data_IF_388202509241
#
_entry.id   IF_388202509241
#
_cell.length_a   1.000
_cell.length_b   1.000
_cell.length_c   1.000
_cell.angle_alpha   90.00
_cell.angle_beta   90.00
_cell.angle_gamma   90.00
#
_symmetry.space_group_name_H-M   'P 1'
#
loop_
_entity.id
_entity.type
_entity.pdbx_description
1 polymer ?
#
# COMPACT_ATOMS: atom_id res chain seq x y z
N UNK A 1 -33.96 -21.76 69.02
CA UNK A 1 -32.33 -21.31 68.57
C UNK A 1 -32.64 -22.36 67.30
N UNK A 2 -32.82 -21.37 66.13
CA UNK A 2 -33.39 -21.91 64.61
C UNK A 2 -32.18 -22.82 64.29
N UNK A 3 -32.24 -23.77 64.00
CA UNK A 3 -31.16 -24.74 63.32
C UNK A 3 -30.35 -24.12 62.52
N UNK A 4 -29.19 -24.87 62.16
CA UNK A 4 -28.55 -24.22 60.94
C UNK A 4 -28.86 -24.28 59.80
N UNK A 5 -29.90 -25.68 59.92
CA UNK A 5 -30.10 -25.77 58.19
C UNK A 5 -31.99 -24.72 58.16
N UNK A 6 -32.17 -24.38 58.78
CA UNK A 6 -32.79 -23.34 58.85
C UNK A 6 -32.59 -22.00 58.49
N UNK A 7 -31.48 -21.54 58.77
CA UNK A 7 -30.78 -20.48 58.82
C UNK A 7 -30.22 -20.70 57.74
N UNK A 8 -29.41 -21.52 56.99
CA UNK A 8 -29.44 -22.01 55.47
C UNK A 8 -30.29 -21.75 54.52
N UNK A 9 -31.56 -22.38 54.61
CA UNK A 9 -32.73 -21.76 54.13
C UNK A 9 -33.51 -20.29 53.62
N UNK A 10 -32.61 -20.14 54.40
CA UNK A 10 -33.25 -18.48 55.24
C UNK A 10 -32.36 -17.54 54.08
N UNK A 11 -31.02 -18.08 53.95
CA UNK A 11 -29.98 -17.40 53.25
C UNK A 11 -29.73 -17.44 51.49
N UNK A 12 -29.93 -18.50 51.61
CA UNK A 12 -29.37 -19.17 49.89
C UNK A 12 -30.53 -18.26 49.25
N UNK A 13 -31.99 -18.17 48.95
CA UNK A 13 -32.50 -16.97 48.40
C UNK A 13 -32.27 -15.75 48.16
N UNK A 14 -31.74 -15.60 49.46
CA UNK A 14 -31.01 -13.75 49.42
C UNK A 14 -29.79 -13.87 48.78
N UNK A 15 -28.86 -15.29 48.96
CA UNK A 15 -27.60 -15.23 47.70
C UNK A 15 -27.82 -15.47 46.51
N UNK A 16 -28.81 -16.42 46.04
CA UNK A 16 -29.54 -16.04 44.58
C UNK A 16 -29.80 -14.68 43.91
N UNK A 17 -30.57 -13.79 44.82
CA UNK A 17 -30.98 -12.82 44.56
C UNK A 17 -29.91 -11.48 44.23
N UNK A 18 -28.86 -11.77 45.20
CA UNK A 18 -27.90 -11.03 44.96
C UNK A 18 -26.71 -11.11 43.79
N UNK A 19 -26.91 -12.65 43.62
CA UNK A 19 -26.13 -13.55 42.34
C UNK A 19 -26.91 -12.99 41.48
N UNK A 20 -27.92 -12.99 41.14
CA UNK A 20 -28.86 -12.34 40.09
C UNK A 20 -28.89 -10.52 39.77
N UNK A 21 -28.87 -9.64 40.99
CA UNK A 21 -28.50 -8.38 40.93
C UNK A 21 -27.34 -8.19 40.58
N UNK A 22 -26.32 -9.06 40.91
CA UNK A 22 -25.07 -8.72 40.79
C UNK A 22 -24.43 -8.62 38.98
N UNK A 23 -25.13 -9.78 38.77
CA UNK A 23 -25.23 -10.12 37.16
C UNK A 23 -25.50 -8.83 36.59
N UNK A 24 -26.92 -8.67 37.00
CA UNK A 24 -27.69 -7.74 36.10
C UNK A 24 -27.37 -6.38 35.91
N UNK A 25 -26.30 -5.81 37.52
CA UNK A 25 -25.45 -4.61 37.38
C UNK A 25 -24.32 -4.57 36.55
N UNK A 26 -23.48 -6.45 36.21
CA UNK A 26 -22.84 -5.95 35.78
C UNK A 26 -22.84 -6.11 33.95
N UNK A 27 -24.25 -6.20 33.51
CA UNK A 27 -24.57 -6.21 32.03
C UNK A 27 -25.24 -5.15 31.66
N UNK A 28 -25.94 -3.88 33.07
CA UNK A 28 -25.97 -2.52 32.73
C UNK A 28 -24.69 -2.10 32.65
N UNK A 29 -23.57 -1.90 33.40
CA UNK A 29 -22.51 -1.75 33.61
C UNK A 29 -21.46 -1.76 32.15
N UNK A 30 -21.59 -3.06 31.60
CA UNK A 30 -21.12 -3.61 30.36
C UNK A 30 -21.72 -3.05 29.14
N UNK A 31 -23.30 -2.55 29.34
CA UNK A 31 -23.85 -1.48 28.13
C UNK A 31 -23.70 -0.02 28.34
N UNK A 32 -23.58 0.34 29.61
CA UNK A 32 -23.36 2.16 29.57
C UNK A 32 -21.85 2.07 29.17
N UNK A 33 -21.02 1.37 29.35
CA UNK A 33 -19.39 1.45 28.85
C UNK A 33 -19.66 1.15 27.49
N UNK A 34 -20.17 0.42 26.64
CA UNK A 34 -20.29 0.50 25.38
C UNK A 34 -20.95 1.87 24.63
N UNK A 35 -22.61 2.15 25.34
CA UNK A 35 -22.67 3.34 25.03
C UNK A 35 -22.08 4.77 25.14
N UNK A 36 -21.05 4.49 26.15
CA UNK A 36 -20.41 5.75 26.56
C UNK A 36 -18.95 5.65 25.88
N UNK A 37 -18.61 4.01 25.28
CA UNK A 37 -17.48 4.17 24.20
C UNK A 37 -17.74 4.53 22.97
N UNK A 38 -19.16 4.57 22.60
CA UNK A 38 -19.90 4.78 21.30
C UNK A 38 -19.78 6.51 21.40
N UNK A 39 -20.98 6.90 22.26
CA UNK A 39 -20.60 8.43 22.87
C UNK A 39 -19.16 9.48 22.34
N UNK A 40 -18.28 8.54 23.45
CA UNK A 40 -17.11 9.42 22.93
C UNK A 40 -16.67 9.08 21.63
N UNK A 41 -16.81 7.94 21.12
CA UNK A 41 -15.99 7.66 19.44
C UNK A 41 -16.76 8.73 18.67
N UNK A 42 -18.51 9.00 18.45
CA UNK A 42 -19.10 9.92 18.14
C UNK A 42 -18.72 11.54 18.05
N UNK A 43 -18.16 11.69 19.76
CA UNK A 43 -17.89 13.73 20.20
C UNK A 43 -16.23 13.19 19.78
N UNK A 44 -15.51 12.23 19.57
CA UNK A 44 -14.17 12.52 19.29
C UNK A 44 -14.23 12.45 18.01
N UNK A 45 -14.78 11.98 17.05
CA UNK A 45 -15.31 12.02 15.85
C UNK A 45 -16.29 13.42 15.40
N UNK A 46 -16.36 14.31 16.44
CA UNK A 46 -17.06 15.20 16.33
C UNK A 46 -16.65 16.80 17.02
N UNK A 47 -14.97 16.99 17.39
CA UNK A 47 -14.59 17.23 18.37
C UNK A 47 -15.04 18.71 18.49
N UNK A 48 -15.16 19.24 19.69
CA UNK A 48 -15.71 20.48 20.15
C UNK A 48 -14.84 21.65 19.62
N UNK A 49 -13.79 21.39 19.57
CA UNK A 49 -12.32 22.45 19.12
C UNK A 49 -12.47 22.63 17.30
N UNK A 50 -11.62 23.42 17.14
CA UNK A 50 -11.29 23.58 15.94
C UNK A 50 -10.63 22.50 15.22
N UNK A 51 -11.43 22.26 14.08
CA UNK A 51 -10.39 21.36 13.28
C UNK A 51 -9.46 20.99 12.65
N UNK A 52 -7.70 20.55 12.97
CA UNK A 52 -7.17 20.39 12.80
C UNK A 52 -6.56 20.10 11.41
N UNK A 53 -6.22 20.81 10.66
CA UNK A 53 -5.37 20.33 9.60
C UNK A 53 -4.72 19.13 9.39
N UNK A 54 -4.32 18.24 9.36
CA UNK A 54 -3.70 16.91 9.40
C UNK A 54 -3.16 16.75 8.35
N UNK A 55 -3.15 17.99 7.20
CA UNK A 55 -2.00 17.95 5.67
C UNK A 55 -1.58 19.15 5.56
N UNK A 56 -1.33 19.86 6.86
CA UNK A 56 -0.56 20.95 6.67
C UNK A 56 0.87 20.72 6.48
N UNK A 57 1.85 21.40 5.94
CA UNK A 57 3.12 21.37 5.68
C UNK A 57 3.77 22.13 6.32
N UNK A 58 4.05 21.77 7.52
CA UNK A 58 4.82 23.19 8.29
C UNK A 58 5.54 22.36 8.95
N UNK A 59 6.69 23.17 10.03
CA UNK A 59 7.60 22.68 11.06
C UNK A 59 8.33 21.52 10.26
N UNK A 60 8.44 20.55 10.85
CA UNK A 60 9.43 19.17 10.52
C UNK A 60 9.02 18.65 9.67
N UNK A 61 7.84 18.96 9.04
CA UNK A 61 7.34 18.15 7.77
C UNK A 61 7.99 19.43 6.27
N UNK A 62 8.12 20.49 6.37
CA UNK A 62 8.34 21.46 5.11
C UNK A 62 9.42 20.92 4.21
N UNK A 63 10.99 20.90 5.36
CA UNK A 63 11.80 20.44 4.42
C UNK A 63 11.65 19.10 3.76
N UNK A 64 10.92 17.96 4.58
CA UNK A 64 10.78 16.21 4.19
C UNK A 64 10.01 16.48 3.20
N UNK A 65 8.85 17.59 3.28
CA UNK A 65 8.03 16.86 1.70
C UNK A 65 8.72 18.16 0.55
N UNK A 66 9.88 18.55 0.93
CA UNK A 66 10.18 19.48 -0.36
C UNK A 66 11.07 18.24 -1.04
N UNK A 67 11.97 17.67 0.12
CA UNK A 67 12.82 16.71 -0.84
C UNK A 67 11.92 15.84 -1.47
N UNK A 68 10.74 14.94 -1.21
CA UNK A 68 9.78 14.18 -2.12
C UNK A 68 9.35 14.59 -3.34
N UNK A 69 9.13 16.00 -3.13
CA UNK A 69 8.83 17.10 -4.39
C UNK A 69 9.94 16.46 -5.70
N UNK A 70 10.80 17.11 -4.80
CA UNK A 70 11.88 17.14 -5.90
C UNK A 70 12.39 15.38 -6.23
N UNK A 71 12.49 14.91 -5.18
CA UNK A 71 12.65 13.37 -6.30
C UNK A 71 11.44 12.88 -7.14
N UNK A 72 10.33 13.62 -6.47
CA UNK A 72 8.79 13.38 -7.44
C UNK A 72 9.68 13.75 -8.62
N UNK A 73 9.73 14.58 -8.93
CA UNK A 73 10.40 14.89 -10.18
C UNK A 73 11.32 14.58 -11.31
N UNK A 74 12.43 14.05 -10.29
CA UNK A 74 13.81 13.45 -10.68
C UNK A 74 13.19 12.09 -11.26
N UNK A 75 12.43 11.45 -10.48
CA UNK A 75 12.00 9.58 -10.29
C UNK A 75 10.56 9.77 -11.41
N UNK A 76 10.46 10.68 -12.32
CA UNK A 76 8.87 11.04 -13.26
C UNK A 76 10.03 10.90 -14.67
N UNK A 77 11.43 11.37 -14.63
CA UNK A 77 12.21 11.19 -15.96
C UNK A 77 13.19 9.81 -16.14
N UNK A 78 13.04 9.02 -15.08
CA UNK A 78 13.49 7.52 -15.25
C UNK A 78 12.25 6.78 -15.20
N UNK A 79 12.57 5.68 -16.12
CA UNK A 79 11.39 4.33 -15.85
C UNK A 79 11.55 3.82 -14.59
N UNK A 80 10.72 2.89 -14.00
CA UNK A 80 10.43 2.14 -12.99
C UNK A 80 11.26 0.53 -12.85
N UNK A 81 11.90 0.15 -12.41
CA UNK A 81 12.98 -1.00 -12.14
C UNK A 81 12.07 -2.18 -12.73
N UNK A 82 10.86 -2.38 -12.28
CA UNK A 82 10.29 -3.23 -12.94
C UNK A 82 9.79 -2.91 -14.62
N UNK A 83 9.51 -1.89 -15.09
CA UNK A 83 9.66 -2.06 -16.30
C UNK A 83 10.73 -2.08 -16.75
N UNK A 84 12.03 -1.25 -16.52
CA UNK A 84 13.52 -2.06 -16.91
C UNK A 84 13.28 -2.89 -17.18
N UNK A 85 12.92 -3.93 -15.82
CA UNK A 85 13.41 -5.31 -16.19
C UNK A 85 12.43 -6.13 -17.00
N UNK A 86 10.91 -5.76 -17.37
CA UNK A 86 10.46 -6.10 -18.13
C UNK A 86 10.81 -6.11 -19.77
N UNK A 87 11.35 -5.25 -19.95
CA UNK A 87 12.27 -4.46 -21.49
C UNK A 87 13.59 -5.40 -21.46
N UNK A 88 14.18 -5.87 -20.42
CA UNK A 88 15.38 -6.73 -20.42
C UNK A 88 15.19 -7.78 -20.66
N UNK A 89 14.18 -8.27 -20.04
CA UNK A 89 13.33 -9.75 -20.32
C UNK A 89 12.87 -9.95 -22.05
N UNK A 90 12.39 -8.60 -22.41
CA UNK A 90 12.41 -8.78 -23.59
C UNK A 90 13.64 -8.81 -25.04
N UNK A 91 14.49 -8.34 -24.56
CA UNK A 91 15.86 -8.33 -24.97
C UNK A 91 16.32 -9.74 -25.43
N UNK A 92 16.45 -9.78 -23.80
CA UNK A 92 16.99 -11.37 -23.51
C UNK A 92 16.37 -12.66 -23.89
N UNK A 93 15.06 -12.47 -24.11
CA UNK A 93 14.12 -13.09 -25.04
C UNK A 93 14.38 -13.30 -26.57
N UNK A 94 14.40 -12.33 -26.93
CA UNK A 94 14.91 -12.20 -28.04
C UNK A 94 16.71 -12.48 -28.77
N UNK A 95 17.58 -12.28 -27.84
CA UNK A 95 18.41 -12.89 -27.72
C UNK A 95 19.15 -14.38 -27.51
N UNK A 96 17.99 -14.89 -26.63
CA UNK A 96 17.53 -16.66 -26.51
C UNK A 96 17.09 -17.39 -28.14
N UNK A 97 16.54 -16.44 -28.78
CA UNK A 97 16.02 -17.03 -29.91
C UNK A 97 17.09 -17.23 -31.07
N UNK A 98 17.93 -15.76 -30.86
CA UNK A 98 18.96 -15.88 -32.09
C UNK A 98 19.64 -16.82 -31.99
N UNK A 99 20.57 -17.31 -30.52
CA UNK A 99 21.22 -18.59 -30.01
C UNK A 99 20.96 -19.56 -30.50
N UNK A 100 19.70 -19.68 -29.87
CA UNK A 100 18.77 -21.12 -29.84
C UNK A 100 19.07 -21.74 -32.05
N UNK A 101 18.61 -20.19 -32.77
CA UNK A 101 18.33 -20.24 -34.11
C UNK A 101 20.09 -20.81 -34.85
N UNK A 102 20.68 -20.11 -34.16
CA UNK A 102 22.08 -20.71 -34.48
C UNK A 102 22.45 -21.96 -34.20
N UNK A 103 22.56 -22.15 -32.88
CA UNK A 103 22.63 -23.24 -32.70
C UNK A 103 21.81 -24.61 -33.47
N UNK A 104 20.39 -24.70 -33.83
CA UNK A 104 20.16 -25.25 -34.97
C UNK A 104 20.81 -25.95 -35.90
N UNK A 105 20.85 -24.37 -36.56
CA UNK A 105 21.32 -24.41 -37.95
C UNK A 105 23.31 -24.92 -38.27
N UNK A 106 23.81 -24.70 -36.90
CA UNK A 106 25.16 -25.01 -36.71
C UNK A 106 24.82 -26.61 -36.73
N UNK A 107 23.80 -27.54 -36.21
CA UNK A 107 23.04 -29.17 -36.12
C UNK A 107 22.67 -29.54 -37.40
N UNK A 108 22.34 -28.69 -38.22
CA UNK A 108 21.97 -28.77 -39.83
C UNK A 108 22.88 -29.50 -40.67
N UNK A 109 24.18 -28.59 -39.85
CA UNK A 109 25.29 -28.15 -40.83
C UNK A 109 26.04 -29.52 -40.76
N UNK A 110 25.63 -30.76 -39.75
CA UNK A 110 26.50 -31.63 -39.47
C UNK A 110 25.69 -32.74 -40.41
N UNK A 111 27.15 -34.03 -40.89
CA UNK A 111 27.07 -34.52 -41.91
C UNK A 111 26.15 -36.01 -41.55
N UNK A 112 25.81 -36.11 -40.19
CA UNK A 112 25.33 -37.43 -40.05
C UNK A 112 23.64 -37.07 -39.52
N UNK A 113 23.13 -36.76 -39.89
CA UNK A 113 21.53 -36.56 -39.71
C UNK A 113 20.73 -36.78 -40.64
N UNK A 114 19.26 -37.82 -39.94
CA UNK A 114 18.56 -38.76 -40.39
C UNK A 114 17.60 -38.16 -41.73
N UNK A 115 17.04 -38.21 -42.66
CA UNK A 115 16.53 -37.36 -42.93
C UNK A 115 14.48 -36.40 -42.29
N UNK A 116 14.75 -37.39 -40.79
CA UNK A 116 13.48 -37.18 -40.17
C UNK A 116 14.26 -35.86 -39.26
N UNK A 117 14.79 -35.89 -38.85
CA UNK A 117 16.12 -35.19 -38.02
C UNK A 117 16.28 -34.17 -38.88
N UNK A 118 16.34 -33.97 -39.96
CA UNK A 118 16.98 -32.83 -40.58
C UNK A 118 16.03 -32.12 -40.95
N UNK A 119 14.41 -32.68 -41.33
CA UNK A 119 12.60 -32.01 -41.11
C UNK A 119 12.54 -30.94 -39.76
N UNK A 120 12.92 -31.84 -38.99
CA UNK A 120 12.07 -31.65 -37.34
C UNK A 120 12.92 -30.03 -37.63
N UNK A 121 14.57 -30.20 -37.32
CA UNK A 121 15.20 -29.30 -37.10
C UNK A 121 15.36 -27.49 -38.37
N UNK A 122 14.80 -28.01 -39.71
CA UNK A 122 14.73 -27.26 -40.80
C UNK A 122 13.14 -26.31 -40.26
N UNK A 123 12.21 -27.33 -39.73
CA UNK A 123 11.18 -26.57 -39.52
C UNK A 123 11.10 -25.63 -38.53
N UNK A 124 12.23 -26.13 -37.32
CA UNK A 124 12.82 -25.31 -35.94
C UNK A 124 13.24 -23.89 -36.40
N UNK A 125 14.17 -24.28 -37.54
CA UNK A 125 14.89 -22.53 -38.02
C UNK A 125 13.57 -21.94 -38.33
N UNK A 126 12.82 -22.61 -39.28
CA UNK A 126 11.51 -21.52 -39.79
C UNK A 126 10.64 -20.65 -38.50
N UNK A 127 10.16 -21.40 -37.98
CA UNK A 127 9.48 -21.00 -36.71
C UNK A 127 10.24 -20.12 -35.54
N UNK A 128 11.56 -20.48 -35.34
CA UNK A 128 12.32 -19.35 -34.93
C UNK A 128 12.91 -18.38 -35.96
N UNK A 129 13.05 -18.46 -37.24
CA UNK A 129 13.36 -17.61 -37.72
C UNK A 129 12.15 -16.43 -38.25
N UNK A 130 10.96 -16.91 -38.00
CA UNK A 130 9.46 -16.28 -38.21
C UNK A 130 9.56 -15.47 -36.47
N UNK A 131 9.85 -16.09 -35.29
CA UNK A 131 9.60 -15.12 -34.24
C UNK A 131 10.81 -13.95 -34.16
N UNK A 132 11.74 -14.23 -34.06
CA UNK A 132 12.64 -13.35 -34.08
C UNK A 132 12.80 -12.01 -35.35
N UNK A 133 11.72 -12.15 -36.65
CA UNK A 133 11.35 -11.63 -37.26
C UNK A 133 9.79 -10.62 -36.67
N UNK A 134 9.08 -11.26 -36.23
CA UNK A 134 7.90 -10.78 -35.49
C UNK A 134 8.19 -10.09 -34.50
N UNK A 135 9.34 -10.05 -33.57
CA UNK A 135 9.79 -9.20 -32.57
C UNK A 135 11.23 -8.13 -32.48
N UNK A 136 11.51 -8.27 -33.55
CA UNK A 136 12.72 -7.47 -33.62
C UNK A 136 12.64 -6.00 -33.84
N UNK A 137 11.65 -5.01 -34.54
CA UNK A 137 11.16 -3.72 -33.90
C UNK A 137 10.80 -3.42 -32.49
N UNK A 138 9.79 -4.59 -32.05
CA UNK A 138 10.03 -4.37 -30.48
C UNK A 138 10.95 -4.37 -29.19
N UNK A 139 11.78 -5.00 -29.55
CA UNK A 139 13.44 -5.45 -28.97
C UNK A 139 14.03 -4.41 -29.23
N UNK A 140 13.79 -3.79 -30.09
CA UNK A 140 14.51 -1.96 -30.57
C UNK A 140 13.90 -1.41 -30.03
N UNK A 141 13.13 -1.20 -30.03
CA UNK A 141 12.63 0.10 -29.33
C UNK A 141 12.49 -0.34 -27.93
N UNK A 142 12.70 -0.94 -27.36
CA UNK A 142 13.11 -1.78 -25.68
C UNK A 142 14.56 -1.59 -25.46
N UNK A 143 15.53 -1.79 -26.47
CA UNK A 143 16.90 -1.44 -26.03
C UNK A 143 17.19 0.07 -26.25
N UNK A 144 16.53 0.61 -27.14
CA UNK A 144 16.41 2.11 -27.15
C UNK A 144 15.75 3.02 -26.14
N UNK A 145 14.90 2.50 -25.98
CA UNK A 145 14.45 3.10 -24.58
C UNK A 145 15.08 2.77 -23.47
N UNK A 146 15.71 1.56 -22.95
CA UNK A 146 16.71 1.37 -21.99
C UNK A 146 17.35 1.93 -22.59
N UNK A 147 18.65 2.20 -23.43
CA UNK A 147 19.58 3.13 -23.54
C UNK A 147 19.57 4.56 -23.41
N UNK A 148 18.27 5.28 -23.57
CA UNK A 148 17.36 6.32 -23.03
C UNK A 148 17.45 6.62 -21.77
N UNK A 149 17.16 6.08 -20.91
CA UNK A 149 16.59 5.09 -19.48
C UNK A 149 18.23 5.67 -18.80
N UNK A 150 19.25 4.65 -19.56
CA UNK A 150 20.68 4.87 -18.52
C UNK A 150 21.15 5.77 -18.75
N UNK A 151 21.05 6.84 -19.63
CA UNK A 151 22.00 8.25 -19.97
C UNK A 151 21.14 9.19 -19.19
N UNK A 152 19.80 9.20 -18.93
CA UNK A 152 19.05 9.64 -18.10
C UNK A 152 19.30 9.33 -16.86
N UNK A 153 19.56 8.52 -16.69
CA UNK A 153 20.24 7.69 -15.00
C UNK A 153 21.51 8.11 -14.61
N UNK A 154 21.86 8.78 -15.29
CA UNK A 154 23.55 8.38 -15.17
C UNK A 154 23.83 10.40 -15.21
N UNK A 155 22.73 11.55 -15.45
CA UNK A 155 22.55 12.54 -14.72
C UNK A 155 23.51 13.12 -13.29
N UNK A 156 24.31 13.87 -13.31
CA UNK A 156 24.79 13.78 -12.08
C UNK A 156 23.59 14.57 -10.76
N UNK A 157 23.85 13.86 -9.39
CA UNK A 157 22.94 14.40 -8.87
C UNK A 157 21.53 13.52 -8.52
N UNK A 158 21.41 12.51 -10.05
CA UNK A 158 19.75 11.88 -9.81
C UNK A 158 19.99 10.83 -9.10
N UNK A 159 21.10 10.00 -8.91
CA UNK A 159 20.79 8.81 -8.06
C UNK A 159 20.91 9.76 -6.35
N UNK A 160 21.49 10.56 -5.97
CA UNK A 160 21.26 11.09 -4.77
C UNK A 160 20.21 11.92 -4.77
N UNK A 161 19.48 12.82 -5.19
CA UNK A 161 17.88 12.84 -5.34
C UNK A 161 17.06 11.51 -4.96
N UNK A 162 16.66 10.69 -5.77
CA UNK A 162 16.01 9.35 -5.39
C UNK A 162 16.24 9.26 -4.10
N UNK A 163 17.67 9.02 -4.05
CA UNK A 163 18.23 8.13 -2.36
C UNK A 163 17.67 8.65 -1.70
N UNK A 164 17.65 10.20 -1.36
CA UNK A 164 17.22 11.22 -0.98
C UNK A 164 15.46 10.87 -0.51
N UNK A 165 14.92 10.62 -1.93
CA UNK A 165 13.60 10.38 -1.56
C UNK A 165 13.35 10.02 -1.09
N UNK A 166 14.00 7.99 -1.34
CA UNK A 166 13.59 7.18 -0.54
C UNK A 166 13.77 7.50 1.23
N UNK A 167 14.66 7.94 1.34
CA UNK A 167 15.29 8.24 3.33
C UNK A 167 13.99 9.39 3.60
N UNK A 168 13.37 10.33 2.86
CA UNK A 168 12.76 11.29 3.02
C UNK A 168 11.19 10.25 3.10
N UNK A 169 10.70 9.31 2.51
CA UNK A 169 9.58 8.35 2.80
C UNK A 169 9.77 7.91 3.50
N UNK A 170 10.56 7.26 4.49
CA UNK A 170 10.64 6.81 5.95
C UNK A 170 10.36 7.66 6.62
N UNK A 171 11.32 8.83 6.55
CA UNK A 171 11.05 10.16 7.97
C UNK A 171 9.02 10.21 7.67
N UNK A 172 8.61 10.64 6.73
CA UNK A 172 7.48 11.22 6.39
C UNK A 172 6.36 10.42 6.96
N UNK A 173 6.56 8.85 6.94
CA UNK A 173 5.95 7.90 7.51
C UNK A 173 5.62 8.16 9.35
N UNK A 174 6.49 8.16 9.86
CA UNK A 174 7.13 8.16 10.97
C UNK A 174 6.48 9.93 11.61
N UNK A 175 6.65 10.93 11.08
CA UNK A 175 6.27 12.31 11.15
C UNK A 175 4.95 12.18 11.06
N UNK A 176 4.12 11.26 9.89
CA UNK A 176 2.51 11.09 10.12
C UNK A 176 2.13 10.53 10.99
N UNK A 177 2.57 9.33 11.42
CA UNK A 177 2.10 8.56 12.58
C UNK A 177 2.23 9.22 13.64
N UNK A 178 3.15 10.28 14.03
CA UNK A 178 3.15 10.78 15.11
C UNK A 178 2.75 11.95 15.16
N UNK A 179 2.41 12.45 13.88
CA UNK A 179 0.82 13.43 13.66
C UNK A 179 -0.46 12.58 14.11
N UNK A 180 -0.56 11.14 13.26
CA UNK A 180 -2.44 10.79 14.19
C UNK A 180 -2.21 10.55 15.55
N UNK A 181 -1.05 10.10 16.08
CA UNK A 181 -1.42 10.12 17.89
C UNK A 181 -1.61 11.19 18.53
N UNK A 182 -0.72 12.37 17.96
CA UNK A 182 -0.92 13.39 18.59
C UNK A 182 -2.38 14.08 18.61
N UNK A 183 -3.28 14.24 17.10
CA UNK A 183 -4.44 14.66 16.80
C UNK A 183 -5.10 13.82 17.87
N UNK A 184 -5.34 12.20 18.16
CA UNK A 184 -6.02 11.17 18.81
C UNK A 184 -5.64 11.69 20.17
N UNK A 185 -4.82 12.07 20.83
CA UNK A 185 -4.22 11.99 21.80
C UNK A 185 -4.95 13.77 22.73
N UNK A 186 -5.18 14.79 21.90
CA UNK A 186 -6.04 16.01 22.41
C UNK A 186 -7.12 15.60 21.63
N UNK A 187 -8.26 16.63 22.35
CA UNK A 187 -9.81 16.35 22.06
C UNK A 187 -9.34 17.90 20.79
N UNK A 188 -9.58 17.40 19.57
CA UNK A 188 -8.87 18.51 18.75
C UNK A 188 -10.45 17.57 17.27
N UNK A 189 -10.53 18.44 16.93
CA UNK A 189 -12.00 18.11 15.79
C UNK A 189 -10.98 17.69 14.48
N UNK A 190 -11.59 16.20 13.89
CA UNK A 190 -10.83 15.21 13.16
C UNK A 190 -11.20 15.54 11.44
N UNK A 191 -10.51 16.10 10.43
CA UNK A 191 -10.68 16.63 9.48
C UNK A 191 -12.08 15.11 9.05
N UNK A 192 -12.84 15.71 7.54
CA UNK A 192 -14.07 14.62 7.45
C UNK A 192 -13.17 13.43 6.53
N UNK A 193 -12.02 14.00 5.22
CA UNK A 193 -11.43 12.85 4.68
C UNK A 193 -10.88 12.09 5.59
N UNK A 194 -10.63 12.33 6.80
CA UNK A 194 -9.74 10.91 7.73
C UNK A 194 -11.02 10.32 8.37
N UNK A 195 -11.81 11.03 8.79
CA UNK A 195 -13.06 10.13 9.23
C UNK A 195 -14.37 9.24 8.38
N UNK A 196 -13.90 9.39 6.95
CA UNK A 196 -14.63 8.69 5.84
C UNK A 196 -13.59 7.68 5.69
N UNK A 197 -12.30 7.87 5.44
CA UNK A 197 -11.32 6.43 4.96
C UNK A 197 -11.18 5.68 6.25
N UNK A 198 -11.16 6.13 7.69
CA UNK A 198 -10.92 5.11 8.48
C UNK A 198 -11.63 4.54 9.53
N UNK A 199 -12.88 5.28 9.26
CA UNK A 199 -13.65 5.14 10.95
C UNK A 199 -13.63 5.15 12.10
N UNK A 200 -13.97 4.75 12.87
CA UNK A 200 -13.41 4.57 14.06
C UNK A 200 -12.31 3.50 14.66
N UNK A 201 -12.00 3.90 15.48
CA UNK A 201 -10.51 2.57 15.73
C UNK A 201 -10.96 1.84 16.63
N UNK A 202 -10.52 0.44 16.38
CA UNK A 202 -11.44 -0.83 16.45
C UNK A 202 -10.81 -0.65 18.20
N UNK A 203 -11.23 -1.61 19.19
CA UNK A 203 -11.03 -1.85 20.23
C UNK A 203 -11.19 -3.16 20.59
N UNK A 204 -10.17 -4.07 21.23
CA UNK A 204 -9.57 -3.53 22.06
C UNK A 204 -8.00 -3.09 21.63
N UNK A 205 -7.62 -3.61 20.42
CA UNK A 205 -6.45 -3.01 19.73
C UNK A 205 -6.48 -2.31 18.58
N UNK A 206 -6.30 -0.83 18.38
CA UNK A 206 -5.68 -0.35 17.66
C UNK A 206 -4.39 0.02 16.61
N UNK A 207 -3.72 -1.08 16.89
CA UNK A 207 -2.52 -0.53 16.10
C UNK A 207 -2.38 -0.81 15.08
N UNK A 208 -3.32 -1.64 14.23
CA UNK A 208 -3.08 -1.64 12.77
C UNK A 208 -3.58 -0.74 12.14
N UNK A 209 -4.79 -0.07 12.99
CA UNK A 209 -5.53 1.10 12.47
C UNK A 209 -4.81 2.26 12.49
N UNK A 210 -3.98 2.62 13.38
CA UNK A 210 -2.84 3.84 13.41
C UNK A 210 -1.53 3.84 12.35
N UNK A 211 -1.61 2.08 12.25
CA UNK A 211 -0.41 2.19 10.82
C UNK A 211 -0.84 2.70 9.89
N UNK A 212 -1.95 2.09 9.31
CA UNK A 212 -2.73 2.76 8.34
C UNK A 212 -3.05 4.00 8.14
N UNK A 213 -3.87 4.56 9.04
CA UNK A 213 -4.01 5.90 9.38
C UNK A 213 -2.52 6.86 8.87
N UNK A 214 -1.59 6.16 9.50
CA UNK A 214 -0.24 6.89 9.65
C UNK A 214 0.53 7.06 8.13
N UNK A 215 0.10 5.64 7.28
CA UNK A 215 0.47 5.66 5.52
C UNK A 215 -0.78 6.90 4.74
N UNK A 216 -1.78 6.42 5.11
CA UNK A 216 -2.43 7.42 4.60
C UNK A 216 -2.41 9.10 4.49
N UNK A 217 -2.07 9.07 5.80
CA UNK A 217 -1.79 10.54 6.01
C UNK A 217 -0.32 10.97 5.12
N UNK A 218 0.68 10.10 5.20
CA UNK A 218 2.55 10.13 4.74
C UNK A 218 2.14 10.28 3.17
N UNK A 219 1.01 9.06 2.52
CA UNK A 219 0.78 8.98 0.84
C UNK A 219 -0.22 11.06 0.11
N UNK A 220 -1.12 11.19 1.35
CA UNK A 220 -1.59 12.39 0.94
C UNK A 220 -0.30 13.44 1.06
N UNK A 221 0.48 13.73 2.47
CA UNK A 221 1.60 14.74 2.31
C UNK A 221 2.89 14.39 0.77
N UNK A 222 2.69 13.00 1.07
CA UNK A 222 3.62 12.99 0.13
C UNK A 222 3.23 13.12 -1.69
N UNK A 223 2.07 13.41 -1.71
CA UNK A 223 1.43 13.09 -3.28
C UNK A 223 0.80 14.78 -3.20
N UNK A 224 0.65 15.50 -2.14
CA UNK A 224 -0.30 16.59 -1.94
C UNK A 224 -1.91 16.28 -2.47
N UNK A 225 -2.24 15.41 -1.53
CA UNK A 225 -3.78 15.27 -1.96
C UNK A 225 -4.40 15.37 -1.18
N UNK A 226 -5.61 17.16 -1.50
CA UNK A 226 -6.03 17.84 -1.02
C UNK A 226 -7.73 17.26 -0.96
N UNK A 227 -7.64 16.50 -1.19
CA UNK A 227 -9.58 16.41 -1.66
C UNK A 227 -10.32 15.26 -0.18
N UNK A 228 -11.31 16.00 0.19
CA UNK A 228 -12.29 16.05 1.01
C UNK A 228 -12.95 14.63 1.58
N UNK A 229 -12.95 14.16 0.05
CA UNK A 229 -14.17 13.07 0.17
C UNK A 229 -13.67 11.48 0.00
N UNK A 230 -12.20 11.77 -1.34
CA UNK A 230 -11.71 10.62 -1.91
C UNK A 230 -10.32 10.68 -1.02
N UNK A 231 -10.14 10.06 0.44
CA UNK A 231 -8.89 10.11 0.74
C UNK A 231 -7.31 10.04 0.18
N UNK A 232 -7.41 9.03 -0.79
CA UNK A 232 -6.39 8.49 -1.91
C UNK A 232 -6.66 9.38 -3.00
N UNK A 233 -7.77 10.86 -3.30
CA UNK A 233 -7.49 11.51 -4.34
C UNK A 233 -7.57 10.38 -5.75
N UNK A 234 -7.66 11.24 -7.05
CA UNK A 234 -7.77 10.64 -8.34
C UNK A 234 -6.66 9.37 -8.67
N UNK A 235 -7.21 7.89 -8.93
CA UNK A 235 -6.41 7.05 -9.47
C UNK A 235 -5.32 7.49 -10.09
N UNK A 236 -4.33 6.58 -9.85
CA UNK A 236 -3.15 6.71 -10.78
C UNK A 236 -2.99 6.20 -12.13
N UNK A 237 -2.54 7.12 -12.88
CA UNK A 237 -2.72 6.11 -14.74
C UNK A 237 -1.41 5.07 -14.89
N UNK A 238 -2.53 4.08 -15.65
CA UNK A 238 -2.58 2.65 -15.46
C UNK A 238 -1.13 2.74 -16.37
N UNK A 239 -1.57 3.37 -17.19
CA UNK A 239 -0.11 3.64 -18.49
C UNK A 239 1.30 4.13 -18.48
N UNK A 240 1.49 5.04 -17.05
CA UNK A 240 2.68 5.68 -17.07
C UNK A 240 3.65 4.97 -16.57
N UNK A 241 4.69 4.77 -17.25
CA UNK A 241 5.94 3.80 -16.86
C UNK A 241 7.47 4.77 -16.28
N UNK A 242 6.81 5.60 -15.46
CA UNK A 242 8.16 6.23 -14.92
C UNK A 242 7.98 5.64 -13.59
N UNK A 243 9.26 6.29 -12.79
CA UNK A 243 9.05 5.31 -11.40
C UNK A 243 8.10 6.10 -10.58
N UNK A 244 8.40 7.45 -10.59
CA UNK A 244 7.66 7.91 -9.68
C UNK A 244 5.84 7.54 -9.54
N UNK A 245 5.07 7.63 -10.67
CA UNK A 245 3.52 6.62 -11.24
C UNK A 245 3.53 5.60 -10.43
N UNK A 246 4.64 4.48 -11.38
CA UNK A 246 4.71 3.23 -10.68
C UNK A 246 4.75 3.21 -9.56
N UNK A 247 5.67 3.73 -8.87
CA UNK A 247 5.42 3.45 -6.95
C UNK A 247 3.92 4.34 -6.35
N UNK A 248 3.58 5.39 -7.37
CA UNK A 248 2.06 6.24 -6.55
C UNK A 248 1.22 5.13 -6.84
N UNK A 249 1.46 4.20 -8.06
CA UNK A 249 0.27 3.52 -8.28
C UNK A 249 0.36 2.25 -7.34
N UNK A 250 1.62 1.87 -7.17
CA UNK A 250 1.22 0.44 -5.48
C UNK A 250 1.30 0.90 -4.63
N UNK A 251 1.28 1.77 -4.02
CA UNK A 251 1.34 2.33 -2.82
C UNK A 251 -0.30 3.12 -3.01
N UNK A 252 -0.70 3.55 -3.84
CA UNK A 252 -2.56 3.88 -3.57
C UNK A 252 -3.18 1.88 -3.76
N UNK A 253 -2.74 1.31 -4.72
CA UNK A 253 -3.19 -0.13 -4.83
C UNK A 253 -3.22 -0.75 -3.30
N UNK A 254 -1.72 -0.67 -2.84
CA UNK A 254 -2.10 -1.41 -1.09
C UNK A 254 -2.63 -0.52 -0.44
N UNK A 255 -2.65 0.92 -0.08
CA UNK A 255 -3.23 1.53 0.42
C UNK A 255 -5.12 1.34 0.48
N UNK A 256 -5.54 1.23 -0.85
CA UNK A 256 -7.13 1.10 -1.21
C UNK A 256 -7.06 -0.25 -0.65
N UNK A 257 -6.49 -1.13 -0.56
CA UNK A 257 -6.34 -2.29 -0.16
C UNK A 257 -6.91 -2.59 1.55
N UNK A 258 -5.60 -1.86 1.81
CA UNK A 258 -5.65 -1.82 3.38
C UNK A 258 -7.29 -1.03 4.14
N UNK A 259 -7.63 0.06 3.31
CA UNK A 259 -8.55 1.03 3.89
C UNK A 259 -9.45 0.28 3.53
N UNK A 260 -10.22 -0.66 2.76
CA UNK A 260 -11.16 -1.40 2.44
C UNK A 260 -11.51 -2.59 3.69
N UNK A 261 -10.47 -2.68 3.98
CA UNK A 261 -10.70 -3.78 5.52
C UNK A 261 -10.87 -2.81 6.57
N UNK A 262 -11.17 -1.32 6.58
CA UNK A 262 -11.79 -0.89 7.56
C UNK A 262 -12.94 -0.49 7.08
N UNK A 263 -13.20 -0.12 6.33
CA UNK A 263 -14.90 0.08 5.93
C UNK A 263 -16.04 -0.20 6.80
N UNK A 264 -16.94 0.21 7.38
CA UNK A 264 -17.78 -0.17 8.22
C UNK A 264 -18.59 -1.08 7.60
N UNK A 265 -18.78 -1.49 6.88
CA UNK A 265 -19.56 -2.61 5.47
C UNK A 265 -18.83 -4.29 5.92
N UNK A 266 -17.91 -4.33 6.66
CA UNK A 266 -16.92 -5.22 6.70
C UNK A 266 -16.73 -5.66 7.67
N UNK A 267 -17.13 -5.12 8.90
CA UNK A 267 -16.34 -4.93 10.46
C UNK A 267 -18.15 -5.45 11.05
N UNK A 268 -18.62 -5.87 10.32
CA UNK A 268 -20.42 -6.67 10.64
C UNK A 268 -20.58 -7.78 10.68
N UNK A 269 -19.54 -9.10 10.43
CA UNK A 269 -19.15 -10.37 10.25
C UNK A 269 -18.38 -10.96 10.96
#
# INVERSE_FOLDING_TARGET
>A
MATEKERLDAVEPTVASLVQQSAGLAEELRRLRAELTMVKARLLGAGSGQTVDMDAVDGELEPVVAVLRHAWQVEQAVLADSVRDALRQQVDELAGFRERNEQVRAQLNTAKLSRTDREVLEHEVHQLTWRIGARSDAVRQASERLAKDDRIREEPGRQEAIAAGDKARVEIAELARRRVEQVLAHDVGIPMWFRVAMGTPPSPDPSQWLAVAGRLLAYRLEYAVTDLVNPLGPKPDADADSAAWVRRREVFADLSQQLYQFHPEHQGK
#
